data_IF_568503696164
#
_entry.id   IF_568503696164
#
_cell.length_a   1.000
_cell.length_b   1.000
_cell.length_c   1.000
_cell.angle_alpha   90.00
_cell.angle_beta   90.00
_cell.angle_gamma   90.00
#
_symmetry.space_group_name_H-M   'P 1'
#
loop_
_entity.id
_entity.type
_entity.pdbx_description
1 polymer ?
#
# COMPACT_ATOMS: atom_id res chain seq x y z
N UNK A 1 11.67 -11.12 -1.36
CA UNK A 1 10.81 -10.50 -0.31
C UNK A 1 11.69 -10.45 1.10
N UNK A 2 12.96 -10.56 1.84
CA UNK A 2 13.73 -9.86 2.68
C UNK A 2 13.99 -8.36 2.37
N UNK A 3 14.17 -8.11 0.78
CA UNK A 3 14.75 -6.47 0.45
C UNK A 3 13.56 -5.63 1.16
N UNK A 4 12.18 -6.06 0.99
CA UNK A 4 11.08 -5.50 1.29
C UNK A 4 10.81 -5.32 2.75
N UNK A 5 11.23 -6.44 3.79
CA UNK A 5 11.32 -6.32 5.61
C UNK A 5 12.66 -4.97 5.84
N UNK A 6 13.13 -5.00 5.11
CA UNK A 6 14.40 -4.18 5.26
C UNK A 6 14.18 -2.69 4.56
N UNK A 7 13.33 -2.34 4.28
CA UNK A 7 12.89 -0.65 3.21
C UNK A 7 11.52 -0.13 4.93
N UNK A 8 11.39 -1.65 5.45
CA UNK A 8 10.34 -0.94 6.75
C UNK A 8 11.08 -0.66 7.75
N UNK A 9 12.10 -1.59 8.19
CA UNK A 9 12.87 -1.37 8.96
C UNK A 9 13.54 0.37 9.40
N UNK A 10 13.75 0.82 8.14
CA UNK A 10 14.59 2.18 7.77
C UNK A 10 13.45 3.09 8.01
N UNK A 11 12.12 3.05 7.56
CA UNK A 11 11.11 4.02 7.10
C UNK A 11 10.60 4.09 9.43
N UNK A 12 11.01 3.11 9.73
CA UNK A 12 10.99 3.24 11.27
C UNK A 12 12.37 4.26 11.79
N UNK A 13 12.95 3.83 11.76
CA UNK A 13 14.84 4.16 12.09
C UNK A 13 14.74 6.01 11.71
N UNK A 14 14.54 6.05 9.90
CA UNK A 14 14.08 7.35 9.95
C UNK A 14 13.25 8.21 9.30
N UNK A 15 12.47 7.40 9.31
CA UNK A 15 11.06 7.65 8.99
C UNK A 15 10.22 8.93 9.92
N UNK A 16 8.60 8.80 9.47
CA UNK A 16 7.80 9.41 10.23
C UNK A 16 7.33 8.62 11.44
N UNK A 17 7.80 7.70 12.39
CA UNK A 17 7.53 7.34 13.67
C UNK A 17 8.95 6.74 14.23
N UNK A 18 9.23 7.14 15.31
CA UNK A 18 10.59 7.63 15.85
C UNK A 18 10.45 6.71 17.51
N UNK A 19 9.37 7.34 18.23
CA UNK A 19 9.11 6.75 19.32
C UNK A 19 8.02 5.82 19.27
N UNK A 20 7.23 5.21 18.40
CA UNK A 20 6.57 4.23 18.97
C UNK A 20 6.82 2.72 18.65
N UNK A 21 6.55 2.16 19.95
CA UNK A 21 6.37 0.96 20.17
C UNK A 21 5.70 0.01 19.22
N UNK A 22 4.37 -0.32 18.64
CA UNK A 22 3.77 -0.55 17.85
C UNK A 22 3.57 -0.04 16.59
N UNK A 23 3.97 -0.09 15.48
CA UNK A 23 3.71 0.13 14.33
C UNK A 23 3.58 -0.62 12.67
N UNK A 24 2.70 -0.19 12.01
CA UNK A 24 2.45 -0.58 11.03
C UNK A 24 2.66 0.00 9.31
N UNK A 25 3.79 -0.20 8.62
CA UNK A 25 4.14 0.14 7.53
C UNK A 25 3.44 -0.76 6.27
N UNK A 26 2.32 -0.07 5.60
CA UNK A 26 2.02 -0.63 4.48
C UNK A 26 2.22 -0.12 3.13
N UNK A 27 3.41 -0.52 2.15
CA UNK A 27 3.98 -0.61 1.21
C UNK A 27 2.85 -0.57 -0.31
N UNK A 28 2.05 0.20 -0.53
CA UNK A 28 0.84 0.36 -1.64
C UNK A 28 1.99 0.57 -2.86
N UNK A 29 2.89 -0.18 -3.75
CA UNK A 29 2.78 0.17 -4.71
C UNK A 29 2.57 -0.59 -5.70
N UNK A 30 3.24 -1.46 -6.68
CA UNK A 30 2.50 -2.26 -7.68
C UNK A 30 2.08 -3.19 -6.94
N UNK A 31 2.68 -3.97 -6.23
CA UNK A 31 2.34 -4.69 -5.47
C UNK A 31 1.82 -4.51 -4.14
N UNK A 32 1.37 -5.31 -2.82
CA UNK A 32 0.80 -4.75 -1.65
C UNK A 32 1.97 -5.46 -0.52
N UNK A 33 2.56 -4.85 0.40
CA UNK A 33 3.41 -5.53 1.37
C UNK A 33 3.32 -5.04 2.66
N UNK A 34 3.32 -5.46 3.80
CA UNK A 34 3.46 -4.95 5.67
C UNK A 34 4.37 -5.30 6.03
N UNK A 35 5.03 -4.79 6.60
CA UNK A 35 6.19 -3.90 7.70
C UNK A 35 5.54 -4.27 9.03
N UNK A 36 6.09 -4.53 10.29
CA UNK A 36 5.80 -4.67 11.73
C UNK A 36 6.36 -4.27 12.61
N UNK A 37 6.63 -3.50 13.29
CA UNK A 37 7.48 -3.24 14.70
C UNK A 37 6.73 -3.30 15.98
N UNK A 38 6.59 -4.11 16.76
CA UNK A 38 6.23 -4.97 17.49
C UNK A 38 6.85 -4.75 19.08
N UNK A 39 6.53 -3.63 19.97
CA UNK A 39 7.19 -3.83 20.92
C UNK A 39 9.19 -3.00 20.72
N UNK A 40 9.02 -1.92 19.80
CA UNK A 40 9.93 -1.54 19.18
C UNK A 40 11.08 -2.27 18.41
N UNK A 41 10.67 -3.51 18.06
CA UNK A 41 11.18 -4.49 17.05
C UNK A 41 10.25 -4.91 16.44
N UNK A 42 11.35 -5.44 15.07
CA UNK A 42 10.81 -5.93 13.32
C UNK A 42 10.12 -7.58 13.37
N UNK A 43 9.04 -7.42 13.81
CA UNK A 43 8.93 -8.97 13.78
C UNK A 43 8.48 -9.25 12.50
N UNK A 44 9.65 -10.46 12.11
CA UNK A 44 9.92 -11.11 11.16
C UNK A 44 9.30 -12.21 10.79
N UNK A 45 8.63 -12.74 11.84
CA UNK A 45 8.18 -14.29 11.92
C UNK A 45 8.91 -15.05 11.90
N UNK A 46 8.57 -16.60 12.27
CA UNK A 46 9.52 -17.48 12.10
C UNK A 46 10.68 -17.86 10.88
N UNK A 47 10.10 -17.63 9.84
CA UNK A 47 11.24 -18.36 8.47
C UNK A 47 11.16 -16.41 8.07
N UNK A 48 11.16 -15.01 8.28
CA UNK A 48 10.98 -14.38 7.60
C UNK A 48 10.05 -13.69 6.89
N UNK A 49 8.75 -14.30 7.01
CA UNK A 49 7.33 -13.78 5.71
C UNK A 49 6.57 -13.74 6.39
N UNK A 50 6.89 -13.20 7.60
CA UNK A 50 5.69 -12.00 8.05
C UNK A 50 5.52 -10.99 7.51
N UNK A 51 3.84 -10.45 7.28
CA UNK A 51 3.58 -9.31 6.46
C UNK A 51 3.05 -9.27 5.17
N UNK A 52 3.29 -10.49 4.66
CA UNK A 52 2.66 -11.30 3.52
C UNK A 52 1.06 -10.77 3.03
N UNK A 53 0.54 -9.28 3.47
CA UNK A 53 -0.28 -9.17 3.53
C UNK A 53 -1.14 -8.85 2.37
N UNK A 54 -0.44 -8.36 1.43
CA UNK A 54 -0.85 -8.76 -0.17
C UNK A 54 -1.96 -9.73 -0.06
N UNK A 55 -1.32 -11.00 0.21
CA UNK A 55 -1.80 -12.42 -0.19
C UNK A 55 -3.36 -12.55 1.21
N UNK A 56 -3.52 -12.06 1.71
CA UNK A 56 -4.67 -12.16 2.60
C UNK A 56 -5.74 -12.66 1.85
N UNK A 57 -6.37 -13.74 1.82
CA UNK A 57 -7.70 -13.90 0.98
C UNK A 57 -8.99 -13.13 1.27
N UNK A 58 -9.26 -11.82 1.12
CA UNK A 58 -10.52 -10.95 1.61
C UNK A 58 -11.32 -10.98 0.74
N UNK A 59 -10.60 -10.87 -0.59
CA UNK A 59 -12.08 -10.66 -1.62
C UNK A 59 -12.20 -11.87 -2.36
N UNK A 60 -13.75 -11.82 -2.28
CA UNK A 60 -14.62 -12.82 -3.20
C UNK A 60 -14.43 -12.25 -4.56
N UNK A 61 -13.32 -12.93 -5.27
CA UNK A 61 -13.31 -12.62 -6.69
C UNK A 61 -11.98 -13.87 -7.29
N UNK A 62 -12.70 -13.90 -8.51
CA UNK A 62 -12.25 -14.88 -9.50
C UNK A 62 -10.95 -14.57 -10.36
N UNK A 63 -10.10 -13.66 -9.90
CA UNK A 63 -8.73 -13.38 -10.16
C UNK A 63 -7.49 -13.90 -9.19
N UNK A 64 -7.01 -14.81 -10.63
CA UNK A 64 -5.59 -15.14 -10.22
C UNK A 64 -4.88 -14.38 -9.33
N UNK A 65 -4.18 -14.49 -8.33
CA UNK A 65 -3.29 -13.41 -7.85
C UNK A 65 -1.35 -14.39 -8.18
N UNK A 66 -0.93 -13.03 -8.44
CA UNK A 66 0.73 -13.70 -9.16
C UNK A 66 1.10 -15.18 -8.27
N UNK A 67 0.53 -15.33 -6.98
CA UNK A 67 0.93 -16.22 -6.08
C UNK A 67 0.10 -17.39 -6.50
N UNK A 68 -0.16 -17.58 -7.23
CA UNK A 68 -1.36 -18.68 -8.27
C UNK A 68 -2.63 -18.94 -7.34
N UNK A 69 -3.49 -17.94 -6.19
CA UNK A 69 -3.95 -18.49 -5.59
C UNK A 69 -5.35 -17.10 -5.92
N UNK A 70 -6.59 -17.27 -5.47
CA UNK A 70 -7.92 -16.53 -5.85
C UNK A 70 -7.74 -15.65 -4.35
N UNK A 71 -8.33 -14.47 -4.64
CA UNK A 71 -9.33 -13.77 -3.28
C UNK A 71 -8.18 -13.29 -2.95
N UNK A 72 -6.84 -12.75 -3.11
CA UNK A 72 -6.02 -12.24 -2.51
C UNK A 72 -6.32 -10.81 -2.68
N UNK A 73 -5.70 -9.79 -1.38
CA UNK A 73 -6.30 -8.62 -1.09
C UNK A 73 -5.30 -7.93 -2.39
N UNK A 74 -3.84 -8.37 -3.07
CA UNK A 74 -3.26 -7.45 -3.87
C UNK A 74 -3.96 -7.41 -5.24
N UNK A 75 -5.34 -8.24 -5.66
CA UNK A 75 -5.89 -8.19 -6.80
C UNK A 75 -6.71 -7.20 -6.44
N UNK A 76 -7.43 -6.42 -5.30
CA UNK A 76 -8.26 -5.41 -5.32
C UNK A 76 -7.76 -3.88 -4.81
N UNK A 77 -6.47 -4.15 -4.04
CA UNK A 77 -5.63 -2.98 -3.34
C UNK A 77 -4.69 -2.68 -3.74
N UNK A 78 -4.43 -2.63 -4.85
CA UNK A 78 -2.57 -2.85 -5.29
C UNK A 78 -2.72 -1.63 -6.23
N UNK A 79 -1.57 -1.26 -6.69
CA UNK A 79 -1.17 -0.08 -8.11
C UNK A 79 -1.51 -1.66 -9.08
N UNK A 80 -1.19 -2.61 -9.30
CA UNK A 80 -1.21 -3.50 -10.45
C UNK A 80 -2.77 -4.18 -10.56
N UNK A 81 -3.79 -3.77 -9.41
CA UNK A 81 -5.02 -3.76 -9.43
C UNK A 81 -5.73 -2.57 -9.93
N UNK A 82 -5.05 -1.20 -9.67
CA UNK A 82 -5.78 0.25 -10.25
C UNK A 82 -5.27 -0.03 -11.61
N UNK A 83 -4.18 -0.22 -12.16
CA UNK A 83 -3.58 -0.46 -13.40
C UNK A 83 -4.54 -1.71 -14.45
N UNK A 84 -4.71 -2.69 -13.64
CA UNK A 84 -5.77 -3.29 -14.46
C UNK A 84 -6.98 -2.75 -14.46
N UNK A 85 -7.74 -2.94 -13.94
CA UNK A 85 -8.92 -1.92 -13.49
C UNK A 85 -9.39 -0.80 -14.41
N UNK A 86 -7.94 0.27 -14.60
CA UNK A 86 -7.83 1.27 -15.01
C UNK A 86 -8.40 0.46 -17.31
N UNK A 87 -7.70 -0.05 -17.40
CA UNK A 87 -7.61 -0.78 -18.70
C UNK A 87 -8.63 -1.61 -18.94
N UNK A 88 -9.65 -2.13 -18.04
CA UNK A 88 -10.37 -2.90 -18.42
C UNK A 88 -11.72 -1.28 -18.89
N UNK A 89 -11.81 -1.03 -17.88
CA UNK A 89 -13.25 0.38 -17.66
C UNK A 89 -12.32 1.14 -19.48
N UNK A 90 -11.19 1.59 -19.50
CA UNK A 90 -10.79 1.96 -21.27
C UNK A 90 -11.74 1.35 -22.13
N UNK A 91 -11.33 -0.32 -21.81
CA UNK A 91 -12.08 -1.40 -22.85
C UNK A 91 -13.14 -1.33 -22.81
N UNK A 92 -13.98 -0.64 -22.33
CA UNK A 92 -15.55 -0.93 -22.00
C UNK A 92 -16.01 0.31 -22.39
N UNK A 93 -15.21 1.05 -22.93
CA UNK A 93 -15.71 2.66 -23.41
C UNK A 93 -15.78 3.79 -22.42
N UNK A 94 -14.77 3.69 -20.94
CA UNK A 94 -14.87 4.71 -20.44
C UNK A 94 -14.58 5.76 -20.79
N UNK A 95 -14.45 6.82 -20.53
CA UNK A 95 -13.65 8.21 -20.94
C UNK A 95 -12.71 8.39 -19.81
N UNK A 96 -11.35 9.09 -20.54
CA UNK A 96 -10.17 9.05 -19.11
C UNK A 96 -9.47 10.01 -20.37
N UNK A 97 -8.66 10.98 -19.74
CA UNK A 97 -7.70 11.33 -20.83
C UNK A 97 -6.33 10.99 -20.73
N UNK A 98 -6.45 9.09 -20.86
CA UNK A 98 -5.70 8.82 -21.19
C UNK A 98 -6.59 7.79 -22.72
N UNK A 99 -7.63 8.31 -22.49
CA UNK A 99 -8.32 7.20 -24.34
C UNK A 99 -7.79 7.68 -25.23
N UNK A 100 -6.69 8.88 -25.59
CA UNK A 100 -5.94 8.84 -26.85
C UNK A 100 -4.92 8.03 -26.88
N UNK A 101 -4.25 7.90 -26.10
CA UNK A 101 -2.86 6.95 -25.38
C UNK A 101 -3.49 5.61 -25.88
N UNK A 102 -4.65 5.53 -25.08
CA UNK A 102 -4.97 4.00 -25.23
C UNK A 102 -5.72 3.31 -26.93
N UNK A 103 -6.14 4.23 -27.16
CA UNK A 103 -6.41 3.96 -28.71
C UNK A 103 -5.69 3.94 -29.79
N UNK A 104 -4.57 4.45 -29.55
CA UNK A 104 -2.95 4.13 -30.21
C UNK A 104 -1.90 3.45 -30.13
N UNK A 105 -2.62 2.37 -29.21
CA UNK A 105 -1.95 0.84 -28.47
C UNK A 105 -0.67 1.50 -27.81
N UNK A 106 -0.54 2.54 -27.47
CA UNK A 106 0.37 3.14 -26.54
C UNK A 106 0.33 2.74 -25.26
N UNK A 107 1.63 1.93 -24.58
CA UNK A 107 1.49 1.65 -23.01
C UNK A 107 0.92 2.62 -21.78
N UNK A 108 -0.10 2.21 -21.67
CA UNK A 108 -0.26 3.40 -20.03
C UNK A 108 0.20 2.19 -18.93
N UNK A 109 1.32 3.40 -18.35
CA UNK A 109 1.74 2.57 -16.39
C UNK A 109 0.94 3.04 -15.83
N UNK A 110 1.46 2.68 -14.67
CA UNK A 110 0.58 3.41 -13.35
C UNK A 110 0.74 4.64 -13.23
N UNK A 111 2.10 5.15 -13.53
CA UNK A 111 2.27 6.83 -13.17
C UNK A 111 1.87 7.10 -14.56
N UNK A 112 1.28 7.31 -15.67
CA UNK A 112 0.31 7.59 -16.06
C UNK A 112 -0.98 8.11 -15.80
N UNK A 113 -1.38 6.68 -15.19
CA UNK A 113 -2.76 6.98 -14.40
C UNK A 113 -2.99 7.62 -13.08
N UNK A 114 -1.63 8.01 -12.56
CA UNK A 114 -1.47 8.26 -11.05
C UNK A 114 -1.48 9.85 -11.64
N UNK A 115 -0.60 10.52 -12.69
CA UNK A 115 -0.59 11.47 -13.14
C UNK A 115 -1.83 12.33 -14.13
N UNK A 116 -2.74 11.08 -14.53
CA UNK A 116 -4.18 11.73 -14.70
C UNK A 116 -4.89 12.29 -13.91
N UNK A 117 -4.78 11.61 -12.61
CA UNK A 117 -5.50 11.90 -10.95
C UNK A 117 -5.05 12.67 -10.91
N UNK A 118 -3.93 13.29 -10.64
CA UNK A 118 -3.56 14.59 -10.20
C UNK A 118 -3.90 15.63 -10.85
N UNK A 119 -4.55 15.86 -12.26
CA UNK A 119 -5.25 16.53 -12.85
C UNK A 119 -6.90 15.87 -13.31
N UNK A 120 -6.88 15.68 -12.05
CA UNK A 120 -8.41 15.31 -11.82
C UNK A 120 -9.35 14.52 -13.03
N UNK A 121 -8.60 13.60 -13.71
CA UNK A 121 -9.12 12.31 -14.59
C UNK A 121 -10.38 11.39 -13.72
N UNK A 122 -11.27 11.58 -13.69
CA UNK A 122 -13.01 11.12 -12.87
C UNK A 122 -12.35 10.00 -13.01
N UNK A 123 -12.17 8.85 -14.35
CA UNK A 123 -12.10 7.51 -14.15
C UNK A 123 -10.98 6.90 -12.98
N UNK A 124 -9.83 7.53 -13.34
CA UNK A 124 -8.90 7.42 -12.10
C UNK A 124 -8.85 7.40 -10.71
N UNK A 125 -9.77 8.71 -10.55
CA UNK A 125 -10.05 9.22 -8.83
C UNK A 125 -11.21 7.73 -8.98
N UNK A 126 -12.23 7.62 -9.44
CA UNK A 126 -13.00 6.66 -9.47
C UNK A 126 -12.76 5.04 -8.91
N UNK A 127 -11.29 4.68 -9.87
CA UNK A 127 -10.96 3.85 -9.30
C UNK A 127 -9.72 3.74 -8.22
N UNK A 128 -8.99 4.87 -7.91
CA UNK A 128 -8.03 5.00 -6.52
C UNK A 128 -9.44 4.64 -5.32
N UNK A 129 -10.52 5.56 -5.40
CA UNK A 129 -11.55 5.19 -4.61
C UNK A 129 -12.10 3.81 -4.00
N UNK A 130 -12.34 2.92 -5.05
CA UNK A 130 -12.40 1.92 -4.97
C UNK A 130 -11.20 0.78 -4.45
N UNK A 131 -10.19 1.03 -4.95
CA UNK A 131 -8.66 0.29 -4.19
C UNK A 131 -8.83 1.42 -2.95
N UNK A 132 -8.74 2.11 -2.44
CA UNK A 132 -8.47 2.97 -1.17
C UNK A 132 -9.80 2.10 -0.11
N UNK A 133 -10.92 2.35 -0.95
CA UNK A 133 -12.13 1.53 -0.08
C UNK A 133 -11.45 0.05 0.50
N UNK A 134 -11.30 -0.36 -0.49
CA UNK A 134 -10.45 -2.25 -0.24
C UNK A 134 -9.67 -1.98 0.65
N UNK A 135 -8.56 -0.92 0.47
CA UNK A 135 -7.24 -1.18 1.28
C UNK A 135 -7.61 -0.81 3.09
N UNK A 136 -8.54 0.35 2.85
CA UNK A 136 -9.20 0.71 4.33
C UNK A 136 -9.72 -0.92 4.90
N UNK A 137 -10.43 -1.05 4.35
CA UNK A 137 -11.16 -2.50 4.78
C UNK A 137 -10.43 -3.38 5.47
N UNK A 138 -9.12 -3.32 4.72
CA UNK A 138 -8.43 -4.87 5.38
C UNK A 138 -7.21 -4.23 6.46
N UNK A 139 -7.09 -2.65 6.46
CA UNK A 139 -6.38 -1.93 7.59
C UNK A 139 -7.40 -2.03 9.04
N UNK A 140 -8.37 -1.64 8.53
CA UNK A 140 -9.47 -2.04 9.78
C UNK A 140 -9.41 -3.15 10.60
N UNK A 141 -9.27 -4.47 9.33
CA UNK A 141 -8.58 -5.64 10.36
C UNK A 141 -7.59 -5.57 10.74
N UNK A 142 -6.77 -4.96 10.83
CA UNK A 142 -5.08 -5.06 11.06
C UNK A 142 -5.29 -4.04 12.26
N UNK A 143 -6.09 -2.78 12.31
CA UNK A 143 -6.02 -2.10 13.30
C UNK A 143 -6.61 -2.88 14.83
N UNK A 144 -8.04 -3.81 14.07
CA UNK A 144 -8.58 -4.46 15.00
C UNK A 144 -8.01 -5.33 15.91
N UNK A 145 -7.10 -6.06 15.19
CA UNK A 145 -5.86 -7.19 15.77
C UNK A 145 -4.69 -6.70 16.23
N UNK A 146 -4.22 -5.50 16.10
CA UNK A 146 -3.00 -5.63 16.26
C UNK A 146 -2.91 -4.00 17.16
N UNK A 147 -4.09 -3.18 17.46
CA UNK A 147 -3.86 -2.17 17.98
C UNK A 147 -3.00 -1.02 17.84
N UNK A 148 -2.63 -0.87 16.62
CA UNK A 148 -1.10 -0.49 16.63
C UNK A 148 -1.24 1.14 16.65
N UNK A 149 -0.43 1.81 17.71
CA UNK A 149 0.11 3.55 17.49
C UNK A 149 0.13 4.32 16.79
N UNK A 150 0.14 3.09 15.29
CA UNK A 150 0.42 4.37 14.03
C UNK A 150 0.88 3.12 12.61
N UNK A 151 0.07 3.49 11.74
CA UNK A 151 0.00 2.80 10.56
C UNK A 151 0.51 3.95 9.45
N UNK A 152 1.46 3.60 9.04
CA UNK A 152 1.73 4.76 8.00
C UNK A 152 1.29 3.48 6.49
N UNK A 153 1.42 4.65 5.60
CA UNK A 153 0.39 4.38 4.24
C UNK A 153 2.00 5.12 3.18
N UNK A 154 2.47 3.97 2.61
CA UNK A 154 3.62 4.54 1.50
C UNK A 154 3.76 3.89 0.39
N UNK A 155 4.87 4.23 -0.56
CA UNK A 155 4.61 3.56 -2.03
C UNK A 155 4.21 4.13 -3.07
N UNK A 156 4.40 3.79 -4.16
CA UNK A 156 3.31 4.65 -5.30
C UNK A 156 2.34 5.17 -5.55
N UNK A 157 1.73 4.66 -4.37
CA UNK A 157 0.13 5.26 -4.60
C UNK A 157 -0.27 6.49 -3.66
N UNK A 158 0.92 6.24 -2.84
CA UNK A 158 0.88 7.62 -1.91
C UNK A 158 1.16 8.67 -2.55
N UNK A 159 1.64 8.73 -3.89
CA UNK A 159 1.98 10.06 -4.69
C UNK A 159 0.13 10.98 -4.88
N UNK A 160 -0.85 9.94 -4.63
CA UNK A 160 -2.04 10.45 -4.71
C UNK A 160 -2.77 11.35 -3.64
N UNK A 161 -2.09 11.24 -2.49
CA UNK A 161 -2.62 11.76 -1.21
C UNK A 161 -3.65 11.60 -0.23
N UNK A 162 -4.45 12.73 -0.85
CA UNK A 162 -6.01 12.92 -0.07
C UNK A 162 -6.65 12.30 -0.76
N UNK A 163 -6.48 11.82 -2.28
CA UNK A 163 -7.38 11.16 -2.90
C UNK A 163 -7.31 9.53 -2.77
N UNK A 164 -6.33 8.85 -2.24
CA UNK A 164 -6.13 7.64 -1.51
C UNK A 164 -6.48 7.70 -0.03
N UNK A 165 -6.36 9.03 0.52
CA UNK A 165 -6.18 8.78 2.19
C UNK A 165 -8.08 8.42 2.74
N UNK A 166 -8.58 9.40 2.24
CA UNK A 166 -10.58 9.92 2.00
C UNK A 166 -10.60 8.76 2.18
N UNK A 167 -10.98 7.67 0.89
CA UNK A 167 -11.43 6.27 1.12
C UNK A 167 -11.25 5.42 1.89
N UNK A 168 -9.41 5.24 2.15
CA UNK A 168 -9.20 4.47 3.11
C UNK A 168 -9.73 4.96 4.65
N UNK A 169 -9.65 5.99 5.04
CA UNK A 169 -9.81 6.81 6.44
C UNK A 169 -11.65 6.50 6.50
N UNK A 170 -12.44 6.77 5.39
CA UNK A 170 -13.75 6.12 5.57
C UNK A 170 -14.48 4.42 5.98
N UNK A 171 -13.10 4.11 5.37
CA UNK A 171 -13.31 2.78 5.28
C UNK A 171 -12.90 1.81 7.01
N UNK A 172 -12.06 2.41 7.34
CA UNK A 172 -11.39 2.16 8.61
C UNK A 172 -12.41 2.34 9.30
N UNK A 173 -12.94 3.59 9.48
CA UNK A 173 -13.92 4.22 10.54
C UNK A 173 -15.35 3.03 10.48
N UNK A 174 -15.67 2.90 9.50
CA UNK A 174 -16.50 1.97 8.94
C UNK A 174 -16.37 0.50 9.55
N UNK A 175 -15.36 -0.40 9.72
CA UNK A 175 -15.05 -1.44 9.52
C UNK A 175 -14.21 -1.63 10.99
N UNK A 176 -13.38 -0.71 11.19
CA UNK A 176 -12.94 -1.14 12.54
C UNK A 176 -13.52 -0.86 14.24
N UNK A 177 -13.53 -1.78 15.14
CA UNK A 177 -13.59 -0.73 16.52
C UNK A 177 -13.55 0.46 16.91
N UNK A 178 -14.72 1.72 17.27
CA UNK A 178 -13.99 2.88 17.74
C UNK A 178 -13.63 2.85 18.64
N UNK A 179 -13.49 1.96 19.41
CA UNK A 179 -12.48 2.06 20.71
C UNK A 179 -10.92 2.24 20.75
N UNK A 180 -10.02 1.14 19.42
CA UNK A 180 -9.05 0.82 18.84
C UNK A 180 -9.17 1.96 18.11
N UNK A 181 -9.76 2.13 16.99
CA UNK A 181 -9.56 3.41 15.75
C UNK A 181 -8.80 4.70 16.71
N UNK A 182 -9.56 4.82 17.94
CA UNK A 182 -9.27 6.21 18.52
C UNK A 182 -7.81 6.12 18.69
N UNK A 183 -7.53 5.15 19.03
CA UNK A 183 -5.45 5.73 19.55
C UNK A 183 -4.98 4.76 18.46
N UNK A 184 -5.32 4.61 17.12
CA UNK A 184 -3.86 4.53 15.90
C UNK A 184 -3.98 6.14 15.36
N UNK A 185 -3.28 6.18 14.59
CA UNK A 185 -2.58 6.95 13.59
C UNK A 185 -2.92 6.32 12.53
N UNK A 186 -3.09 6.97 11.61
CA UNK A 186 -2.58 6.72 10.09
C UNK A 186 -2.24 7.98 9.22
N UNK A 187 -0.94 7.89 8.88
CA UNK A 187 -0.26 8.89 8.07
C UNK A 187 0.32 8.15 6.92
N UNK A 188 0.39 9.28 5.56
CA UNK A 188 0.94 8.99 4.84
C UNK A 188 2.96 9.31 4.91
N UNK A 189 3.86 8.09 3.86
CA UNK A 189 4.85 8.54 4.04
C UNK A 189 5.52 9.37 3.53
N UNK A 190 6.33 10.14 4.26
CA UNK A 190 6.71 11.55 4.11
C UNK A 190 8.16 10.74 3.07
N UNK A 191 8.58 10.00 3.19
CA UNK A 191 9.90 9.55 1.89
C UNK A 191 9.25 8.97 0.66
N UNK A 192 7.97 8.64 0.11
CA UNK A 192 7.83 8.15 -0.69
C UNK A 192 8.48 6.94 -1.55
N UNK A 193 8.86 7.46 -3.31
CA UNK A 193 9.38 6.14 -3.53
C UNK A 193 10.98 6.44 -3.28
N UNK A 194 11.59 7.29 -1.89
CA UNK A 194 12.88 7.02 -1.79
C UNK A 194 13.28 6.03 -0.42
N UNK A 195 11.98 5.85 -0.08
CA UNK A 195 12.27 4.85 0.89
C UNK A 195 12.65 3.45 0.91
N UNK A 196 12.56 2.86 -0.64
CA UNK A 196 13.39 1.45 -0.85
C UNK A 196 14.59 1.95 -0.78
N UNK A 197 14.86 3.16 -2.07
CA UNK A 197 16.80 3.07 -2.09
C UNK A 197 17.05 3.35 -0.61
N UNK A 198 16.85 4.37 -0.32
CA UNK A 198 17.39 4.66 1.34
C UNK A 198 17.19 3.59 2.24
N UNK A 199 16.10 2.45 2.05
CA UNK A 199 16.22 1.30 2.79
C UNK A 199 17.50 0.61 1.96
N UNK A 200 17.85 0.11 0.89
CA UNK A 200 18.84 -0.60 0.72
C UNK A 200 20.11 -0.28 0.51
N UNK A 201 20.81 1.23 0.39
CA UNK A 201 21.82 2.16 1.31
C UNK A 201 22.42 1.60 2.68
N UNK A 202 21.43 1.90 3.44
CA UNK A 202 21.52 1.87 4.92
C UNK A 202 21.85 0.19 5.54
N UNK A 203 21.24 -0.77 4.72
CA UNK A 203 21.65 -2.24 4.72
C UNK A 203 23.23 -2.60 4.40
N UNK A 204 22.98 -1.98 3.38
CA UNK A 204 24.66 -2.37 2.68
C UNK A 204 25.71 -1.59 3.50
N UNK A 205 24.96 -0.05 4.17
CA UNK A 205 25.97 0.37 4.99
C UNK A 205 26.34 -0.69 6.76
N UNK A 206 24.95 -0.91 7.42
CA UNK A 206 24.63 -1.61 8.10
C UNK A 206 25.48 -3.33 8.05
N UNK A 207 25.51 -4.04 7.14
CA UNK A 207 26.25 -5.05 6.54
C UNK A 207 27.52 -4.91 7.02
N UNK A 208 28.20 -3.90 6.04
CA UNK A 208 29.49 -3.67 6.23
C UNK A 208 29.95 -3.16 7.17
N UNK A 209 29.51 -2.34 8.27
CA UNK A 209 29.65 -2.08 9.54
C UNK A 209 29.77 -2.84 10.88
N UNK A 210 28.93 -4.34 10.36
CA UNK A 210 28.96 -5.34 11.34
C UNK A 210 28.05 -4.56 12.33
N UNK A 211 27.07 -3.79 12.15
CA UNK A 211 26.11 -3.21 13.22
C UNK A 211 24.85 -4.31 13.63
N UNK A 212 24.96 -6.00 13.21
CA UNK A 212 23.78 -6.63 13.05
C UNK A 212 24.75 -7.91 13.65
#
# INVERSE_FOLDING_TARGET
>A
SSAASDVYKRQYMYGDAHSEKTMLYINASWGLGLGMIIDGKIFYGKSGFSGEFGHFPLLDNEIICRCGKRGCLETGASGSAMHRIFLEKLKEGRVSMLSEKYKKGEEITLNDILAALLKEDVLAIEILESVGHTLGKAIAGLINMFNPEVIVIGGTLSVAKEYLMLPVRNAINKYSLMLVNKDTQIRLSTLGERAGVMGACILARSKSLGLF
#
